data_IF_727420278161
#
_entry.id   IF_727420278161
#
_cell.length_a   1.000
_cell.length_b   1.000
_cell.length_c   1.000
_cell.angle_alpha   90.00
_cell.angle_beta   90.00
_cell.angle_gamma   90.00
#
_symmetry.space_group_name_H-M   'P 1'
#
loop_
_entity.id
_entity.type
_entity.pdbx_description
1 polymer ?
#
# COMPACT_ATOMS: atom_id res chain seq x y z
N UNK A 1 29.77 14.69 16.30
CA UNK A 1 28.52 14.50 15.27
C UNK A 1 28.02 13.20 15.13
N UNK A 2 26.63 12.68 15.85
CA UNK A 2 26.04 11.26 15.71
C UNK A 2 25.19 10.55 15.01
N UNK A 3 26.36 10.33 14.17
CA UNK A 3 25.50 9.08 13.08
C UNK A 3 24.79 8.00 13.69
N UNK A 4 23.47 7.99 13.22
CA UNK A 4 22.82 6.86 14.39
C UNK A 4 22.65 5.92 12.84
N UNK A 5 23.05 5.20 12.64
CA UNK A 5 23.21 3.47 11.83
C UNK A 5 21.89 3.15 12.06
N UNK A 6 20.30 2.92 11.15
CA UNK A 6 19.56 2.07 11.45
C UNK A 6 20.16 0.75 11.36
N UNK A 7 20.59 0.00 12.86
CA UNK A 7 20.99 -1.80 12.41
C UNK A 7 19.29 -2.32 11.56
N UNK A 8 19.44 -2.96 10.72
CA UNK A 8 18.27 -3.91 10.07
C UNK A 8 18.59 -5.25 10.84
N UNK A 9 17.46 -5.35 12.04
CA UNK A 9 17.61 -7.12 12.79
C UNK A 9 17.52 -7.94 12.18
N UNK A 10 18.07 -8.44 10.50
CA UNK A 10 18.17 -9.72 10.10
C UNK A 10 18.23 -10.71 11.40
N UNK A 11 17.00 -11.36 11.75
CA UNK A 11 17.42 -12.16 13.03
C UNK A 11 17.36 -13.64 12.20
N UNK A 12 18.31 -13.74 12.32
CA UNK A 12 19.22 -15.13 11.89
C UNK A 12 19.82 -16.10 13.12
N UNK A 13 19.29 -17.55 12.86
CA UNK A 13 19.54 -18.54 13.70
C UNK A 13 19.47 -18.51 15.30
N UNK A 14 18.91 -19.73 15.89
CA UNK A 14 20.11 -20.66 15.32
C UNK A 14 18.99 -22.81 15.27
N UNK A 15 19.78 -23.33 14.54
CA UNK A 15 19.34 -24.73 15.76
C UNK A 15 18.75 -26.01 14.67
N UNK A 16 19.05 -26.88 14.15
CA UNK A 16 18.79 -27.83 14.09
C UNK A 16 19.11 -29.26 14.99
N UNK A 17 18.21 -29.63 15.84
CA UNK A 17 18.44 -30.11 17.16
C UNK A 17 17.53 -31.04 16.51
N UNK A 18 18.30 -32.24 16.05
CA UNK A 18 17.68 -33.75 16.32
C UNK A 18 17.08 -34.54 17.29
N UNK A 19 16.24 -33.92 17.73
CA UNK A 19 15.41 -34.61 18.94
C UNK A 19 14.72 -35.58 18.49
N UNK A 20 15.24 -37.03 18.62
CA UNK A 20 14.37 -37.85 18.79
C UNK A 20 12.61 -38.18 19.55
N UNK A 21 11.90 -37.94 18.78
CA UNK A 21 10.93 -38.24 19.89
C UNK A 21 10.38 -39.40 20.10
N UNK A 22 10.27 -40.05 21.16
CA UNK A 22 9.68 -41.46 22.11
C UNK A 22 8.31 -41.61 21.00
N UNK A 23 7.77 -43.11 21.06
CA UNK A 23 6.57 -43.18 20.17
C UNK A 23 5.48 -42.86 21.24
N UNK A 24 4.99 -41.51 22.07
CA UNK A 24 4.05 -41.60 22.35
C UNK A 24 2.52 -41.38 21.56
N UNK A 25 1.93 -42.77 21.35
CA UNK A 25 0.60 -42.84 20.88
C UNK A 25 -0.63 -42.10 21.68
N UNK A 26 -0.45 -41.21 21.87
CA UNK A 26 -1.33 -40.20 22.17
C UNK A 26 -2.69 -40.87 21.23
N UNK A 27 -4.05 -41.41 22.05
CA UNK A 27 -5.33 -41.79 21.71
C UNK A 27 -5.99 -40.55 20.36
N UNK A 28 -5.89 -40.46 19.50
CA UNK A 28 -6.57 -39.09 18.43
C UNK A 28 -7.81 -39.11 18.55
N UNK A 29 -8.31 -38.17 19.70
CA UNK A 29 -9.53 -38.33 19.98
C UNK A 29 -9.91 -37.90 18.91
N UNK A 30 -11.31 -38.05 18.26
CA UNK A 30 -12.17 -37.17 17.11
C UNK A 30 -12.29 -35.87 17.01
N UNK A 31 -11.81 -35.00 16.64
CA UNK A 31 -12.73 -33.74 16.80
C UNK A 31 -13.87 -33.94 16.09
N UNK A 32 -14.78 -32.91 16.74
CA UNK A 32 -15.65 -32.95 16.05
C UNK A 32 -15.72 -32.11 15.14
N UNK A 33 -16.09 -32.35 13.46
CA UNK A 33 -16.17 -31.55 12.54
C UNK A 33 -16.39 -29.94 12.86
N UNK A 34 -15.04 -29.17 12.47
CA UNK A 34 -15.38 -27.19 12.90
C UNK A 34 -17.07 -27.12 12.45
N UNK A 35 -17.66 -26.19 13.12
CA UNK A 35 -18.85 -25.57 13.35
C UNK A 35 -18.85 -25.04 11.62
N UNK A 36 -19.61 -25.69 10.80
CA UNK A 36 -19.91 -24.87 9.15
C UNK A 36 -19.57 -23.33 9.12
N UNK A 37 -20.25 -22.88 10.60
CA UNK A 37 -20.65 -21.47 10.80
C UNK A 37 -19.23 -20.65 10.74
N UNK A 38 -18.24 -21.34 11.48
CA UNK A 38 -16.76 -20.90 12.15
C UNK A 38 -16.12 -21.01 10.54
N UNK A 39 -16.18 -22.20 9.70
CA UNK A 39 -15.42 -21.82 8.60
C UNK A 39 -16.03 -20.79 7.60
N UNK A 40 -16.96 -20.41 7.31
CA UNK A 40 -17.32 -19.76 6.97
C UNK A 40 -17.08 -18.09 7.13
N UNK A 41 -17.00 -18.21 8.65
CA UNK A 41 -16.54 -16.87 9.40
C UNK A 41 -14.85 -16.80 8.48
N UNK A 42 -14.43 -17.42 9.52
CA UNK A 42 -12.72 -17.43 8.31
C UNK A 42 -12.77 -17.54 6.83
N UNK A 43 -13.16 -17.84 6.05
CA UNK A 43 -13.22 -17.24 4.27
C UNK A 43 -13.77 -15.92 4.03
N UNK A 44 -14.28 -15.42 4.93
CA UNK A 44 -15.11 -13.96 5.23
C UNK A 44 -13.93 -13.37 5.85
N UNK A 45 -13.48 -13.52 6.91
CA UNK A 45 -12.04 -12.97 7.32
C UNK A 45 -10.82 -12.95 6.45
N UNK A 46 -10.69 -14.21 5.89
CA UNK A 46 -9.54 -14.12 4.78
C UNK A 46 -9.94 -12.97 3.12
N UNK A 47 -11.16 -12.83 2.85
CA UNK A 47 -11.61 -11.78 2.04
C UNK A 47 -11.57 -10.34 2.19
N UNK A 48 -11.87 -10.32 3.62
CA UNK A 48 -11.63 -9.15 4.13
C UNK A 48 -9.60 -8.96 3.83
N UNK A 49 -8.98 -9.50 5.00
CA UNK A 49 -7.88 -9.45 4.64
C UNK A 49 -7.28 -9.02 3.37
N UNK A 50 -7.72 -9.71 2.31
CA UNK A 50 -6.84 -9.89 0.93
C UNK A 50 -7.44 -8.21 0.58
N UNK A 51 -8.92 -7.67 0.25
CA UNK A 51 -9.42 -6.50 0.33
C UNK A 51 -8.93 -5.41 1.22
N UNK A 52 -8.13 -5.76 2.34
CA UNK A 52 -7.36 -4.61 2.77
C UNK A 52 -6.02 -3.93 2.42
N UNK A 53 -5.19 -5.28 2.40
CA UNK A 53 -4.26 -5.50 1.02
C UNK A 53 -4.39 -4.75 -0.03
N UNK A 54 -5.19 -4.70 -1.18
CA UNK A 54 -5.22 -4.87 -1.63
C UNK A 54 -6.07 -3.04 -2.17
N UNK A 55 -6.46 -2.19 -0.96
CA UNK A 55 -6.60 -1.22 -0.85
C UNK A 55 -5.68 -0.21 -0.25
N UNK A 56 -5.13 -0.88 0.15
CA UNK A 56 -3.82 -0.41 0.86
C UNK A 56 -2.41 -0.24 -0.20
N UNK A 57 -2.29 -1.32 -1.17
CA UNK A 57 -1.45 -1.30 -2.48
C UNK A 57 -1.38 0.38 -2.92
N UNK A 58 -2.89 0.39 -3.58
CA UNK A 58 -4.01 0.93 -4.24
C UNK A 58 -3.56 2.51 -3.56
N UNK A 59 -3.69 2.66 -2.17
CA UNK A 59 -3.39 3.91 -1.43
C UNK A 59 -1.90 4.87 -1.84
N UNK A 60 -1.03 3.48 -1.55
CA UNK A 60 0.06 3.34 -2.22
C UNK A 60 0.58 4.41 -3.55
N UNK A 61 0.33 3.33 -4.52
CA UNK A 61 0.44 3.81 -5.96
C UNK A 61 -0.68 5.18 -6.05
N UNK A 62 -1.78 5.56 -5.56
CA UNK A 62 -2.33 6.63 -5.49
C UNK A 62 -1.41 8.09 -5.18
N UNK A 63 -0.65 7.57 -4.19
CA UNK A 63 0.20 8.72 -3.08
C UNK A 63 1.64 9.12 -4.18
N UNK A 64 2.10 8.07 -4.60
CA UNK A 64 2.90 8.11 -5.33
C UNK A 64 2.60 8.71 -6.80
N UNK A 65 1.58 8.63 -7.60
CA UNK A 65 0.77 9.59 -8.76
C UNK A 65 0.59 11.21 -8.39
N UNK A 66 0.01 11.35 -6.66
CA UNK A 66 0.49 12.65 -6.36
C UNK A 66 1.76 13.28 -6.22
N UNK A 67 2.36 12.76 -5.79
CA UNK A 67 4.03 12.83 -5.18
C UNK A 67 4.49 13.47 -7.07
N UNK A 68 4.30 12.37 -7.78
CA UNK A 68 4.90 12.64 -9.35
C UNK A 68 4.58 14.24 -9.52
N UNK A 69 3.23 13.70 -9.57
CA UNK A 69 2.82 15.33 -10.11
C UNK A 69 2.86 16.67 -9.45
N UNK A 70 2.81 16.51 -8.38
CA UNK A 70 3.35 17.99 -7.47
C UNK A 70 5.38 17.85 -7.65
N UNK A 71 6.00 17.09 -8.04
CA UNK A 71 7.36 16.96 -7.54
C UNK A 71 7.72 17.23 -9.08
N UNK A 72 6.47 16.93 -9.80
CA UNK A 72 6.70 16.98 -11.50
C UNK A 72 7.43 18.35 -11.60
N UNK A 73 8.36 19.15 -12.11
CA UNK A 73 8.46 20.31 -12.15
C UNK A 73 7.62 20.84 -13.44
N UNK A 74 7.08 21.86 -13.26
CA UNK A 74 6.47 22.81 -14.76
C UNK A 74 7.68 23.03 -15.15
N UNK A 75 7.49 22.05 -17.16
CA UNK A 75 8.48 21.59 -17.90
C UNK A 75 9.12 23.17 -18.07
N UNK A 76 11.42 22.65 -18.00
CA UNK A 76 11.88 23.62 -17.04
C UNK A 76 11.96 24.96 -17.84
N UNK A 77 11.38 25.17 -19.33
CA UNK A 77 11.03 26.03 -19.81
C UNK A 77 10.39 27.08 -19.32
N UNK A 78 9.76 26.87 -17.65
CA UNK A 78 9.01 27.82 -17.40
C UNK A 78 9.61 28.64 -16.17
N UNK A 79 10.87 27.78 -15.83
CA UNK A 79 11.38 28.35 -14.50
C UNK A 79 13.17 29.19 -15.21
N UNK A 80 13.45 28.85 -16.58
CA UNK A 80 14.41 29.26 -17.30
C UNK A 80 13.83 30.26 -18.38
N UNK A 81 13.80 31.30 -18.26
CA UNK A 81 13.48 31.98 -19.67
C UNK A 81 14.54 32.11 -20.75
N UNK A 82 15.82 31.47 -20.64
CA UNK A 82 16.74 31.33 -21.02
C UNK A 82 17.57 29.95 -21.20
N UNK A 83 17.69 29.39 -21.97
CA UNK A 83 18.31 28.27 -22.15
C UNK A 83 19.96 28.11 -21.59
N UNK A 84 20.08 28.48 -20.54
CA UNK A 84 21.13 28.51 -19.57
C UNK A 84 21.26 26.63 -19.44
N UNK A 85 21.66 25.70 -20.20
CA UNK A 85 22.89 24.34 -19.69
C UNK A 85 21.88 23.76 -19.10
N UNK A 86 20.79 23.12 -20.09
CA UNK A 86 20.76 21.27 -19.08
C UNK A 86 22.33 20.52 -19.66
N UNK A 87 22.98 20.13 -18.74
CA UNK A 87 23.85 18.82 -19.19
C UNK A 87 22.90 17.47 -19.93
N UNK A 88 23.74 17.41 -20.90
CA UNK A 88 23.53 16.05 -20.99
C UNK A 88 21.96 16.19 -22.42
N UNK A 89 22.10 16.41 -23.62
CA UNK A 89 21.22 16.73 -24.62
C UNK A 89 22.27 16.65 -25.76
N UNK A 90 23.08 15.24 -26.05
CA UNK A 90 23.84 14.99 -27.26
C UNK A 90 22.85 14.74 -28.23
N UNK A 91 23.14 15.59 -29.51
CA UNK A 91 22.07 15.65 -30.81
C UNK A 91 21.01 16.76 -31.04
N UNK A 92 21.48 17.73 -31.73
CA UNK A 92 20.37 18.10 -32.62
C UNK A 92 18.92 19.06 -32.21
N UNK A 93 19.46 20.30 -32.62
CA UNK A 93 18.48 21.09 -32.65
C UNK A 93 17.03 21.07 -31.80
N UNK A 94 16.83 21.60 -30.56
CA UNK A 94 15.70 21.76 -29.83
C UNK A 94 15.16 23.11 -30.28
N UNK A 95 14.90 23.24 -31.60
CA UNK A 95 13.83 24.53 -31.95
C UNK A 95 11.98 24.56 -31.40
N UNK A 96 12.76 24.05 -30.19
CA UNK A 96 10.72 24.22 -30.06
C UNK A 96 10.59 25.55 -29.33
N UNK A 97 9.69 26.53 -29.90
CA UNK A 97 9.46 27.62 -29.75
C UNK A 97 8.97 27.51 -28.29
N UNK A 98 9.60 28.94 -27.72
CA UNK A 98 9.08 29.06 -25.94
C UNK A 98 7.25 28.64 -25.77
N UNK A 99 7.13 27.97 -24.79
CA UNK A 99 5.68 27.60 -24.21
C UNK A 99 4.83 28.98 -24.52
N UNK A 100 3.71 29.48 -25.37
CA UNK A 100 3.15 30.82 -25.07
C UNK A 100 2.46 30.25 -23.70
N UNK A 101 2.63 31.66 -23.05
CA UNK A 101 1.84 32.22 -21.51
C UNK A 101 0.53 31.06 -21.41
N UNK A 102 -0.69 31.07 -22.15
CA UNK A 102 -1.71 30.82 -22.33
C UNK A 102 -1.67 29.06 -21.96
N UNK A 103 -1.05 28.76 -22.79
CA UNK A 103 -0.30 27.00 -22.57
C UNK A 103 0.00 26.85 -21.72
N UNK A 104 1.05 27.88 -20.75
CA UNK A 104 1.95 27.25 -19.12
C UNK A 104 0.65 27.56 -18.25
N UNK A 105 -0.15 28.50 -17.99
CA UNK A 105 -1.73 28.46 -17.60
C UNK A 105 -2.22 27.33 -17.75
N UNK A 106 -2.56 26.91 -18.54
CA UNK A 106 -3.77 25.85 -19.12
C UNK A 106 -2.77 24.29 -18.26
N UNK A 107 -1.64 23.95 -18.48
CA UNK A 107 -0.54 23.40 -18.15
C UNK A 107 -0.37 23.36 -16.95
N UNK A 108 -0.49 24.23 -15.63
CA UNK A 108 -1.05 24.68 -14.43
C UNK A 108 -1.95 24.34 -14.08
N UNK A 109 -3.15 24.74 -14.57
CA UNK A 109 -4.62 24.46 -14.10
C UNK A 109 -4.68 22.50 -14.22
N UNK A 110 -4.28 21.82 -15.46
CA UNK A 110 -4.44 20.76 -15.65
C UNK A 110 -3.81 19.68 -14.36
N UNK A 111 -2.73 20.21 -14.13
CA UNK A 111 -1.93 19.44 -13.13
C UNK A 111 -3.00 19.75 -11.51
N UNK A 112 -2.95 20.91 -11.13
CA UNK A 112 -3.80 21.25 -10.42
C UNK A 112 -4.75 20.06 -9.72
N UNK A 113 -5.38 20.14 -11.47
CA UNK A 113 -6.96 19.11 -11.26
C UNK A 113 -6.21 17.79 -10.77
N UNK A 114 -5.69 17.26 -11.63
CA UNK A 114 -5.04 15.84 -11.48
C UNK A 114 -4.68 15.87 -10.19
N UNK A 115 -4.01 16.88 -9.41
CA UNK A 115 -3.75 16.47 -8.02
C UNK A 115 -5.05 16.54 -7.25
N UNK A 116 -5.91 17.66 -7.28
CA UNK A 116 -7.09 17.65 -6.91
C UNK A 116 -7.31 16.28 -6.73
N UNK A 117 -7.89 15.15 -7.84
CA UNK A 117 -8.44 14.22 -8.15
C UNK A 117 -7.76 13.10 -7.68
N UNK A 118 -6.09 13.42 -7.63
CA UNK A 118 -5.59 12.04 -6.94
C UNK A 118 -5.98 11.84 -5.34
N UNK A 119 -6.15 13.54 -4.95
CA UNK A 119 -6.80 13.51 -3.35
C UNK A 119 -7.99 13.13 -3.02
N UNK A 120 -9.07 13.34 -3.92
CA UNK A 120 -10.12 12.71 -3.70
C UNK A 120 -10.33 10.90 -3.37
N UNK A 121 -8.93 10.50 -4.48
CA UNK A 121 -8.99 9.37 -4.45
C UNK A 121 -8.69 8.45 -3.30
N UNK A 122 -7.66 9.01 -2.62
CA UNK A 122 -6.96 8.91 -1.54
C UNK A 122 -7.89 8.95 -0.20
N UNK A 123 -9.03 10.04 0.12
CA UNK A 123 -9.65 10.36 0.73
C UNK A 123 -11.12 8.50 0.40
N UNK A 124 -10.95 8.82 -0.46
CA UNK A 124 -12.08 6.92 -0.54
C UNK A 124 -11.28 6.26 -0.31
N UNK A 125 -9.67 5.77 -0.91
CA UNK A 125 -9.32 4.77 -0.39
C UNK A 125 -9.23 4.68 1.60
N UNK A 126 -9.16 5.94 1.92
CA UNK A 126 -8.60 5.11 3.68
C UNK A 126 -10.01 5.41 3.91
N UNK A 127 -11.62 5.68 3.82
CA UNK A 127 -13.15 5.87 3.65
C UNK A 127 -13.19 4.17 3.91
N UNK A 128 -12.83 3.29 2.70
CA UNK A 128 -13.04 2.26 2.46
C UNK A 128 -12.04 1.21 2.75
N UNK A 129 -10.97 1.63 3.70
CA UNK A 129 -9.73 0.93 4.51
C UNK A 129 -10.54 0.58 5.86
N UNK A 130 -11.23 1.83 5.89
CA UNK A 130 -11.51 1.67 7.76
C UNK A 130 -12.91 1.08 7.54
N UNK A 131 -13.57 1.06 6.45
CA UNK A 131 -14.91 0.23 6.22
C UNK A 131 -15.08 -1.29 6.60
N UNK A 132 -13.48 -1.14 6.45
CA UNK A 132 -13.43 -2.99 6.03
C UNK A 132 -12.53 -3.43 7.54
N UNK A 133 -11.77 -2.28 8.03
CA UNK A 133 -11.32 -2.61 9.16
C UNK A 133 -12.73 -3.04 10.25
N UNK A 134 -13.91 -1.80 10.12
CA UNK A 134 -15.11 -2.15 11.14
C UNK A 134 -15.46 -3.94 10.39
N UNK A 135 -16.09 -4.03 9.52
CA UNK A 135 -16.64 -5.38 8.93
C UNK A 135 -15.42 -6.43 9.59
N UNK A 136 -14.37 -6.31 9.62
CA UNK A 136 -13.21 -7.34 10.27
C UNK A 136 -13.28 -7.11 11.68
N UNK A 137 -13.42 -6.96 12.19
CA UNK A 137 -13.93 -6.61 14.27
C UNK A 137 -14.95 -7.20 14.37
N UNK A 138 -16.43 -7.12 12.96
CA UNK A 138 -17.60 -7.71 13.61
C UNK A 138 -17.41 -9.23 13.23
N UNK A 139 -16.55 -9.73 12.34
CA UNK A 139 -16.03 -11.08 11.73
C UNK A 139 -15.49 -12.21 12.94
N UNK A 140 -14.48 -10.95 13.65
CA UNK A 140 -13.48 -11.47 14.78
C UNK A 140 -14.16 -11.68 16.01
N UNK A 141 -15.53 -10.54 15.77
CA UNK A 141 -16.52 -10.65 17.38
C UNK A 141 -16.97 -12.12 17.57
N UNK A 142 -18.05 -11.99 16.21
CA UNK A 142 -18.80 -13.68 16.01
C UNK A 142 -17.97 -14.71 16.29
N UNK A 143 -16.85 -14.63 15.84
CA UNK A 143 -15.66 -15.94 16.05
C UNK A 143 -15.52 -16.38 17.38
N UNK A 144 -15.10 -14.97 18.42
CA UNK A 144 -14.87 -15.39 19.80
C UNK A 144 -16.15 -15.51 20.46
N UNK A 145 -17.62 -15.04 20.17
CA UNK A 145 -18.66 -15.72 20.91
C UNK A 145 -19.15 -17.29 20.50
N UNK A 146 -18.46 -18.03 19.03
CA UNK A 146 -19.08 -19.29 18.65
C UNK A 146 -18.56 -19.82 19.42
N UNK A 147 -16.56 -19.63 19.56
CA UNK A 147 -15.25 -20.19 20.45
C UNK A 147 -16.13 -20.65 22.02
N UNK A 148 -16.09 -19.25 22.42
CA UNK A 148 -16.79 -19.30 23.96
C UNK A 148 -18.44 -20.10 24.02
N UNK A 149 -19.10 -20.33 22.91
CA UNK A 149 -20.17 -20.81 23.14
C UNK A 149 -20.25 -22.67 23.49
N UNK A 150 -19.01 -22.98 22.73
CA UNK A 150 -18.44 -23.97 22.45
C UNK A 150 -17.67 -25.65 23.85
N UNK A 151 -17.61 -23.76 24.82
CA UNK A 151 -16.83 -24.66 26.19
C UNK A 151 -17.89 -24.81 26.98
#
# INVERSE_FOLDING_TARGET
>A
MKAVIFIFVLFSLPGLVLAQAPPNSYPKIPYPPPDPRVIQLEITLNQLNQAQQSVYQQFQMVQELRRNETQGNLPQAVLNPYPAQAPYSMGGMTSNPPLNYDDLVRLQREQQERVQQYTRNLNELYARYSELEEQKRAVLSQLMELTKGQQ
#
